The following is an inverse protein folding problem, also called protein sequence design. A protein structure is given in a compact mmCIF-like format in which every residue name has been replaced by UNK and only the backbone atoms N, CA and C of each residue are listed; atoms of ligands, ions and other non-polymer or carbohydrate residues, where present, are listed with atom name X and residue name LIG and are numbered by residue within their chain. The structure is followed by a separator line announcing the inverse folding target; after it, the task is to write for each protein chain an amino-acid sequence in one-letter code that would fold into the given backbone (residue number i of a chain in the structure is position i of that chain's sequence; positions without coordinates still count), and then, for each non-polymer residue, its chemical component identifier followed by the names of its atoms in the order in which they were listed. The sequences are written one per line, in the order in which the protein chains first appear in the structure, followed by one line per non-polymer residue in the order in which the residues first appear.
data_IF_505528390362
#
_entry.id   IF_505528390362
#
_cell.length_a   1.000
_cell.length_b   1.000
_cell.length_c   1.000
_cell.angle_alpha   90.00
_cell.angle_beta   90.00
_cell.angle_gamma   90.00
#
_symmetry.space_group_name_H-M   'P 1'
#
loop_
_entity.id
_entity.type
_entity.pdbx_description
1 polymer ?
#
# COMPACT_ATOMS: atom_id res chain seq x y z
N UNK A 1 -12.42 -16.36 -21.29
CA UNK A 1 -12.67 -15.98 -19.68
C UNK A 1 -11.43 -15.90 -18.85
N UNK A 2 -10.16 -16.80 -18.93
CA UNK A 2 -8.84 -17.21 -18.42
C UNK A 2 -8.72 -16.03 -18.12
N UNK A 3 -7.92 -14.83 -19.22
CA UNK A 3 -7.08 -13.74 -18.56
C UNK A 3 -7.87 -12.93 -17.65
N UNK A 4 -8.90 -12.55 -17.73
CA UNK A 4 -9.47 -11.57 -16.11
C UNK A 4 -9.06 -12.34 -15.11
N UNK A 5 -9.48 -13.37 -14.63
CA UNK A 5 -9.24 -13.89 -13.53
C UNK A 5 -8.03 -14.18 -13.30
N UNK A 6 -7.12 -14.45 -13.97
CA UNK A 6 -5.63 -14.55 -13.76
C UNK A 6 -5.30 -12.86 -13.14
N UNK A 7 -5.68 -11.74 -13.99
CA UNK A 7 -5.68 -10.41 -13.79
C UNK A 7 -5.62 -9.83 -12.52
N UNK A 8 -7.25 -10.19 -11.83
CA UNK A 8 -7.81 -10.05 -10.46
C UNK A 8 -7.50 -10.78 -9.63
N UNK A 9 -6.59 -12.06 -9.72
CA UNK A 9 -6.12 -13.01 -8.64
C UNK A 9 -4.56 -12.18 -8.19
N UNK A 10 -3.81 -11.97 -9.62
CA UNK A 10 -2.74 -11.39 -9.59
C UNK A 10 -2.45 -9.83 -8.56
N UNK A 11 -3.77 -8.76 -8.64
CA UNK A 11 -3.96 -7.31 -8.20
C UNK A 11 -4.00 -7.70 -6.95
N UNK A 12 -4.86 -8.90 -6.10
CA UNK A 12 -5.39 -9.19 -4.86
C UNK A 12 -3.36 -9.81 -4.27
N UNK A 13 -3.26 -10.33 -4.52
CA UNK A 13 -1.53 -11.11 -3.77
C UNK A 13 -1.22 -10.29 -4.34
N UNK A 14 -0.62 -9.07 -5.33
CA UNK A 14 0.44 -8.16 -5.39
C UNK A 14 -0.08 -6.98 -4.02
N UNK A 15 -1.35 -6.56 -3.79
CA UNK A 15 -2.13 -5.92 -2.65
C UNK A 15 -1.67 -6.56 -1.38
N UNK A 16 -2.14 -8.06 -1.32
CA UNK A 16 -1.56 -8.54 -0.04
C UNK A 16 -0.32 -8.53 0.21
N UNK A 17 0.72 -9.01 -0.43
CA UNK A 17 2.26 -8.52 -0.83
C UNK A 17 2.39 -7.15 0.08
N UNK A 18 2.05 -6.02 -0.67
CA UNK A 18 2.57 -4.79 -0.35
C UNK A 18 2.15 -4.41 0.96
N UNK A 19 0.68 -4.80 1.51
CA UNK A 19 0.13 -4.81 2.60
C UNK A 19 1.20 -5.42 4.10
N UNK A 20 1.39 -6.37 3.28
CA UNK A 20 2.64 -7.19 4.30
C UNK A 20 3.92 -6.35 4.72
N UNK A 21 4.46 -6.08 3.77
CA UNK A 21 5.67 -5.09 3.62
C UNK A 21 5.61 -3.66 3.94
N UNK A 22 4.31 -3.44 4.24
CA UNK A 22 4.17 -1.92 4.92
C UNK A 22 3.69 -2.08 6.39
N UNK A 23 2.87 -3.14 6.41
CA UNK A 23 3.23 -3.65 8.40
C UNK A 23 4.28 -4.16 8.93
N UNK A 24 5.22 -4.84 8.21
CA UNK A 24 6.89 -5.05 8.56
C UNK A 24 7.05 -3.74 8.85
N UNK A 25 7.55 -2.88 7.86
CA UNK A 25 7.93 -1.60 7.68
C UNK A 25 7.81 -0.75 9.08
N UNK A 26 6.43 -0.67 9.17
CA UNK A 26 6.20 0.02 10.39
C UNK A 26 6.54 -1.01 11.27
N UNK A 27 6.21 -1.95 11.61
CA UNK A 27 6.98 -2.97 12.94
C UNK A 27 8.11 -3.69 13.30
N UNK A 28 8.70 -3.25 12.02
CA UNK A 28 10.50 -3.33 12.36
C UNK A 28 10.94 -2.25 13.14
N UNK A 29 11.78 -2.21 13.91
CA UNK A 29 12.91 -1.34 14.50
C UNK A 29 14.15 -1.21 13.82
N UNK A 30 14.23 -1.98 12.73
CA UNK A 30 15.61 -1.71 11.74
C UNK A 30 15.35 -0.93 10.51
N UNK A 31 15.20 0.13 10.77
CA UNK A 31 15.00 1.56 9.86
C UNK A 31 16.16 2.13 9.22
N UNK A 32 17.07 2.17 10.57
CA UNK A 32 18.17 2.55 10.61
C UNK A 32 19.23 1.57 11.60
N UNK A 33 20.57 1.93 11.03
CA UNK A 33 22.04 1.03 11.41
C UNK A 33 22.64 1.88 11.72
N UNK A 34 22.76 2.46 13.11
CA UNK A 34 24.25 3.19 13.26
C UNK A 34 25.29 2.14 13.81
N UNK A 35 26.29 2.47 14.01
CA UNK A 35 27.29 1.93 13.87
C UNK A 35 27.80 1.03 15.43
N UNK A 36 27.06 1.88 16.62
CA UNK A 36 26.46 1.18 17.72
C UNK A 36 24.78 0.59 18.20
N UNK A 37 24.24 0.53 17.02
CA UNK A 37 22.77 0.06 17.51
C UNK A 37 21.92 0.85 16.27
N UNK A 38 20.60 0.10 16.72
CA UNK A 38 19.43 0.32 15.87
C UNK A 38 18.20 0.74 15.78
N UNK A 39 17.68 1.70 15.18
CA UNK A 39 17.04 2.92 14.92
C UNK A 39 15.75 2.72 14.30
N UNK A 40 14.08 2.15 14.82
CA UNK A 40 13.36 2.30 14.21
C UNK A 40 12.86 3.16 13.87
N UNK A 41 11.35 3.51 13.79
CA UNK A 41 10.06 4.39 13.66
C UNK A 41 9.75 4.72 15.74
N UNK A 42 9.71 3.93 16.14
CA UNK A 42 8.99 3.61 17.56
C UNK A 42 10.17 3.62 18.80
N UNK A 43 11.06 2.84 18.47
CA UNK A 43 12.38 2.95 19.43
C UNK A 43 13.54 3.32 18.81
N UNK A 44 14.37 3.32 19.67
CA UNK A 44 16.14 2.99 19.55
C UNK A 44 16.78 2.66 20.44
N UNK A 45 17.66 1.94 20.00
CA UNK A 45 18.39 1.16 20.22
C UNK A 45 20.12 1.23 20.74
N UNK A 46 20.49 1.50 21.43
CA UNK A 46 22.09 1.77 21.11
C UNK A 46 22.86 1.18 22.43
N UNK A 47 23.85 0.48 21.79
CA UNK A 47 24.96 -0.56 22.60
C UNK A 47 23.62 -1.46 23.68
N UNK A 48 22.94 -2.00 23.10
CA UNK A 48 21.82 -2.99 24.01
C UNK A 48 20.48 -2.51 25.35
N UNK A 49 20.90 -1.31 25.06
CA UNK A 49 19.78 -0.10 25.75
C UNK A 49 18.99 0.34 24.71
N UNK A 50 17.61 -0.45 25.14
CA UNK A 50 16.52 0.46 24.13
C UNK A 50 15.65 1.60 24.76
N UNK A 51 15.43 2.35 24.21
CA UNK A 51 14.99 3.39 24.89
C UNK A 51 13.56 4.11 23.65
N UNK A 52 12.55 4.20 24.09
CA UNK A 52 11.23 4.95 23.21
C UNK A 52 12.02 5.96 22.71
N UNK A 53 11.55 6.57 21.57
CA UNK A 53 12.26 8.07 20.74
C UNK A 53 11.15 8.94 21.10
N UNK A 54 11.83 9.81 21.55
CA UNK A 54 11.19 11.46 22.20
C UNK A 54 10.29 11.83 21.41
N UNK A 55 9.11 12.36 21.89
CA UNK A 55 8.21 12.55 20.78
C UNK A 55 8.44 13.93 19.67
N UNK A 56 9.20 13.80 18.89
CA UNK A 56 9.39 14.89 17.80
C UNK A 56 8.82 15.09 16.96
N UNK A 57 7.94 16.06 16.63
CA UNK A 57 6.62 16.11 16.12
C UNK A 57 6.42 15.69 14.35
N UNK A 58 8.20 15.61 14.07
CA UNK A 58 8.05 15.24 12.67
C UNK A 58 8.41 13.61 12.46
N UNK A 59 9.06 13.01 13.60
CA UNK A 59 8.55 11.23 14.08
C UNK A 59 7.24 11.32 14.28
N UNK A 60 6.71 11.97 14.99
CA UNK A 60 5.55 11.44 15.41
C UNK A 60 4.16 11.11 14.18
N UNK A 61 4.74 12.81 13.45
CA UNK A 61 4.01 12.61 12.08
C UNK A 61 4.17 11.84 10.43
N UNK A 62 5.76 11.34 10.60
CA UNK A 62 5.56 9.90 10.06
C UNK A 62 5.16 8.62 10.51
N UNK A 63 4.86 8.40 11.77
CA UNK A 63 4.61 7.72 12.63
C UNK A 63 3.12 7.06 12.32
N UNK A 64 2.38 8.56 12.53
CA UNK A 64 0.95 8.67 12.39
C UNK A 64 0.75 8.48 10.40
N UNK A 65 1.11 8.96 9.59
CA UNK A 65 1.46 8.47 8.46
C UNK A 65 1.63 7.08 7.78
N UNK A 66 2.04 6.49 8.81
CA UNK A 66 2.68 4.88 8.02
C UNK A 66 1.49 4.09 8.87
N UNK A 67 1.02 4.24 9.85
CA UNK A 67 0.09 3.44 10.51
C UNK A 67 -1.44 3.86 9.10
N UNK A 68 -1.61 5.30 9.70
CA UNK A 68 -3.00 5.25 8.03
C UNK A 68 -2.62 5.05 7.26
N UNK A 69 -1.36 4.75 6.50
CA UNK A 69 -1.11 4.04 5.12
C UNK A 69 -1.49 2.68 5.42
N UNK A 70 -1.31 2.03 6.68
CA UNK A 70 -1.64 0.77 7.04
C UNK A 70 -3.10 0.08 6.61
N UNK A 71 -3.67 1.33 8.12
CA UNK A 71 -5.02 1.42 7.59
C UNK A 71 -5.62 1.43 6.39
N UNK A 72 -5.18 2.21 5.07
CA UNK A 72 -5.80 2.55 3.88
C UNK A 72 -5.77 1.26 3.32
N UNK A 73 -4.37 0.82 3.13
CA UNK A 73 -4.22 -0.43 2.40
C UNK A 73 -5.16 -1.89 3.13
N UNK A 74 -5.36 -1.66 4.06
CA UNK A 74 -6.06 -3.10 4.74
C UNK A 74 -7.47 -2.84 4.19
N UNK A 75 -8.12 -1.62 4.13
CA UNK A 75 -9.42 -1.55 3.60
C UNK A 75 -9.38 -1.79 2.10
N UNK A 76 -8.34 -0.94 1.48
CA UNK A 76 -8.35 -1.48 0.15
C UNK A 76 -8.42 -2.54 0.18
N UNK A 77 -7.76 -3.78 0.71
CA UNK A 77 -7.61 -5.14 -0.18
C UNK A 77 -9.05 -5.12 0.45
N UNK A 78 -9.38 -5.18 2.15
CA UNK A 78 -10.96 -5.78 2.29
C UNK A 78 -11.85 -5.56 0.83
N UNK A 79 -12.03 -4.45 0.53
CA UNK A 79 -12.60 -3.85 -0.76
C UNK A 79 -12.48 -4.76 -1.98
N UNK A 80 -11.19 -4.80 -2.39
CA UNK A 80 -10.63 -5.85 -3.53
C UNK A 80 -11.45 -7.47 -3.21
N UNK A 81 -11.28 -7.98 -2.21
CA UNK A 81 -11.58 -8.87 -2.07
C UNK A 81 -13.23 -8.85 -2.27
N UNK A 82 -14.00 -7.91 -1.24
CA UNK A 82 -15.12 -8.14 -1.59
C UNK A 82 -15.90 -7.67 -2.92
N UNK A 83 -15.59 -7.37 -3.67
CA UNK A 83 -15.37 -6.68 -5.43
C UNK A 83 -15.38 -8.37 -6.03
N UNK A 84 -14.34 -9.51 -5.47
CA UNK A 84 -14.48 -10.85 -5.96
C UNK A 84 -15.69 -11.48 -5.75
N UNK A 85 -16.22 -11.41 -4.53
CA UNK A 85 -17.52 -12.04 -3.91
C UNK A 85 -18.33 -11.28 -4.42
N UNK A 86 -18.37 -10.37 -5.16
CA UNK A 86 -20.10 -9.57 -5.67
C UNK A 86 -19.92 -9.28 -6.95
N UNK A 87 -20.62 -9.85 -7.76
CA UNK A 87 -19.87 -9.43 -9.45
C UNK A 87 -21.15 -8.21 -9.65
N UNK A 88 -20.91 -6.93 -9.20
CA UNK A 88 -21.57 -6.30 -9.77
C UNK A 88 -21.15 -4.52 -8.95
N UNK A 89 -21.13 -3.21 -9.26
CA UNK A 89 -20.92 -2.32 -9.08
C UNK A 89 -19.49 -1.67 -9.71
N UNK A 90 -19.78 -1.31 -10.88
CA UNK A 90 -18.07 -0.68 -11.52
C UNK A 90 -17.41 0.71 -10.54
N UNK A 91 -18.72 1.50 -9.53
CA UNK A 91 -18.12 2.11 -9.03
C UNK A 91 -17.12 1.80 -7.89
N UNK A 92 -16.95 0.72 -7.06
CA UNK A 92 -16.41 -0.12 -6.14
C UNK A 92 -15.41 -0.12 -6.39
N UNK A 93 -15.09 -0.35 -7.77
CA UNK A 93 -13.52 -0.81 -8.51
C UNK A 93 -12.63 0.76 -8.12
N UNK A 94 -13.78 1.88 -8.55
CA UNK A 94 -12.66 3.45 -8.11
C UNK A 94 -12.28 3.96 -7.05
N UNK A 95 -12.84 3.36 -5.76
CA UNK A 95 -12.87 3.50 -4.67
C UNK A 95 -11.67 3.08 -4.25
N UNK A 96 -11.53 1.68 -4.27
CA UNK A 96 -10.16 0.59 -3.98
C UNK A 96 -9.08 1.22 -4.36
N UNK A 97 -8.60 1.56 -5.74
CA UNK A 97 -7.67 2.06 -6.44
C UNK A 97 -7.59 3.20 -5.94
N UNK A 98 -8.48 4.42 -5.13
CA UNK A 98 -8.19 5.68 -5.15
C UNK A 98 -7.82 5.23 -3.56
N UNK A 99 -7.79 4.24 -2.81
CA UNK A 99 -7.84 3.81 -1.33
C UNK A 99 -6.04 3.35 -1.32
N UNK A 100 -5.90 2.42 -2.13
CA UNK A 100 -4.43 2.13 -2.26
C UNK A 100 -3.63 3.17 -3.29
N UNK A 101 -3.89 4.12 -3.67
CA UNK A 101 -2.75 5.41 -4.09
C UNK A 101 -2.81 6.54 -3.10
N UNK A 102 -4.03 6.38 -2.14
CA UNK A 102 -3.73 7.36 -1.01
C UNK A 102 -2.85 6.59 0.34
N UNK A 103 -3.01 5.54 0.69
CA UNK A 103 -1.97 4.75 1.14
C UNK A 103 -0.42 4.37 0.84
N UNK A 104 -0.15 5.01 -0.46
CA UNK A 104 1.49 4.48 -1.15
C UNK A 104 1.32 5.69 -1.12
N UNK A 105 1.18 6.89 -1.29
CA UNK A 105 1.18 8.41 -1.30
C UNK A 105 1.63 8.83 0.32
N UNK A 106 1.14 8.41 1.44
CA UNK A 106 0.98 8.58 2.83
C UNK A 106 2.35 7.29 3.31
N UNK A 107 2.92 6.67 2.70
CA UNK A 107 3.42 5.66 2.68
C UNK A 107 4.82 6.50 2.07
N UNK A 108 4.71 7.07 0.95
CA UNK A 108 6.03 7.97 0.28
C UNK A 108 6.32 9.39 1.51
N UNK A 109 5.26 9.94 1.72
CA UNK A 109 5.03 11.11 2.42
C UNK A 109 6.12 10.74 4.02
N UNK A 110 5.54 9.35 4.65
CA UNK A 110 6.64 9.24 5.67
C UNK A 110 7.72 8.46 5.40
N UNK A 111 8.21 7.48 4.55
CA UNK A 111 9.86 7.06 4.22
C UNK A 111 10.28 9.01 3.96
N UNK A 112 10.23 9.91 2.98
CA UNK A 112 10.72 11.56 2.76
C UNK A 112 10.92 11.79 3.98
N UNK A 113 9.64 11.94 4.75
CA UNK A 113 10.04 12.86 6.50
C UNK A 113 10.89 12.00 6.27
N UNK A 114 11.37 10.99 6.94
CA UNK A 114 12.14 9.83 7.67
C UNK A 114 13.19 10.06 7.39
N UNK A 115 13.74 10.14 5.81
CA UNK A 115 14.96 10.70 5.24
C UNK A 115 15.07 11.82 5.42
N UNK A 116 14.48 12.92 5.52
CA UNK A 116 14.86 14.51 5.50
C UNK A 116 15.20 14.65 6.32
N UNK A 117 14.71 14.10 7.87
CA UNK A 117 14.95 13.98 9.61
C UNK A 117 16.72 13.54 9.19
N UNK A 118 16.59 12.11 8.89
CA UNK A 118 17.93 11.50 8.89
C UNK A 118 18.91 12.17 7.86
N UNK A 119 18.48 12.74 7.22
CA UNK A 119 19.98 13.38 5.98
C UNK A 119 20.53 14.67 6.50
N UNK A 120 20.46 15.26 7.61
CA UNK A 120 21.28 15.82 8.85
C UNK A 120 21.71 14.84 9.76
N UNK A 121 21.74 13.56 9.83
CA UNK A 121 22.68 12.92 10.46
C UNK A 121 23.44 12.14 9.46
N UNK A 122 25.13 12.66 9.68
CA UNK A 122 26.14 11.97 8.52
C UNK A 122 26.50 10.53 9.00
N UNK A 123 25.97 9.93 10.08
CA UNK A 123 26.20 8.70 10.39
C UNK A 123 25.29 7.36 10.50
N UNK A 124 24.41 7.42 9.71
CA UNK A 124 22.69 6.37 9.74
C UNK A 124 22.91 5.22 8.33
N UNK A 125 22.93 4.46 8.35
CA UNK A 125 23.06 3.71 7.48
C UNK A 125 21.96 2.83 7.01
N UNK A 126 21.29 3.01 5.87
CA UNK A 126 19.54 2.33 5.98
C UNK A 126 19.76 0.95 5.79
N UNK A 127 18.41 0.30 6.92
CA UNK A 127 18.30 -0.91 7.28
C UNK A 127 17.62 -1.54 5.72
N UNK A 128 16.73 -3.12 6.17
CA UNK A 128 16.05 -3.45 5.45
C UNK A 128 14.64 -3.08 5.40
N UNK A 129 14.15 -2.53 5.90
CA UNK A 129 12.82 -2.65 6.66
C UNK A 129 12.55 -1.08 5.92
N UNK A 130 13.70 0.23 5.47
CA UNK A 130 13.39 1.25 4.69
C UNK A 130 13.58 0.72 3.50
N UNK A 131 14.07 -0.55 2.56
CA UNK A 131 13.86 -1.14 1.70
C UNK A 131 12.91 -1.35 0.90
N UNK A 132 12.31 -2.19 2.11
CA UNK A 132 11.12 -2.86 2.51
C UNK A 132 9.59 -1.85 1.94
N UNK A 133 9.81 -0.86 2.78
CA UNK A 133 9.16 0.66 2.42
C UNK A 133 8.95 0.80 0.76
N UNK A 134 9.97 1.65 0.58
CA UNK A 134 10.24 1.55 -0.61
C UNK A 134 9.91 0.68 -1.92
N UNK A 135 9.79 -0.83 -1.59
CA UNK A 135 9.02 -1.52 -2.38
C UNK A 135 7.76 -1.93 -2.21
N UNK A 136 6.79 -1.40 -1.20
CA UNK A 136 5.79 -1.61 -1.22
C UNK A 136 5.02 -0.78 -1.99
N UNK A 137 5.92 0.65 -2.71
CA UNK A 137 5.13 1.17 -3.21
C UNK A 137 4.73 1.04 -5.07
N UNK A 138 5.92 0.44 -5.83
CA UNK A 138 5.68 0.00 -7.03
C UNK A 138 4.85 -1.24 -7.34
N UNK A 139 4.64 -2.34 -5.48
CA UNK A 139 3.69 -3.18 -5.54
C UNK A 139 2.02 -2.72 -5.77
N UNK A 140 2.50 -1.46 -4.66
CA UNK A 140 0.59 -0.94 -4.71
C UNK A 140 0.85 -0.23 -5.90
N UNK A 141 0.92 0.54 -7.13
CA UNK A 141 1.20 0.78 -7.92
C UNK A 141 0.65 0.02 -8.84
N UNK A 142 1.18 -1.28 -9.04
CA UNK A 142 1.00 -2.54 -10.05
C UNK A 142 -0.19 -2.82 -9.85
N UNK A 143 -0.68 -3.22 -8.40
CA UNK A 143 -1.68 -3.59 -8.01
C UNK A 143 -3.35 -2.83 -8.50
N UNK A 144 -2.96 -1.48 -8.07
CA UNK A 144 -3.93 -0.63 -9.09
C UNK A 144 -3.90 -0.42 -10.32
N UNK A 145 -2.85 -0.63 -11.09
CA UNK A 145 -2.94 -0.89 -12.59
C UNK A 145 -3.80 -2.00 -12.94
N UNK A 146 -3.47 -3.28 -12.39
CA UNK A 146 -4.27 -4.06 -12.58
C UNK A 146 -5.19 -4.36 -12.44
N UNK A 147 -5.96 -4.00 -11.28
CA UNK A 147 -7.43 -3.78 -11.07
C UNK A 147 -7.72 -2.92 -11.77
N UNK A 148 -7.39 -1.73 -12.12
CA UNK A 148 -8.38 -0.65 -13.41
C UNK A 148 -8.08 -1.10 -15.00
N UNK A 149 -7.42 -2.17 -15.43
CA UNK A 149 -7.00 -2.50 -16.39
C UNK A 149 -8.26 -3.30 -16.94
N UNK A 150 -8.76 -3.82 -15.73
CA UNK A 150 -10.01 -5.18 -15.78
C UNK A 150 -11.29 -4.08 -16.51
N UNK A 151 -10.97 -3.03 -15.78
CA UNK A 151 -12.30 -2.19 -16.30
C UNK A 151 -12.32 -1.33 -17.28
N UNK A 152 -11.14 -1.38 -18.17
CA UNK A 152 -11.19 -0.75 -19.31
C UNK A 152 -11.81 -1.76 -20.35
N UNK A 153 -11.22 -2.98 -20.48
CA UNK A 153 -11.66 -4.42 -20.81
C UNK A 153 -13.29 -4.63 -20.93
N UNK A 154 -13.80 -4.40 -19.69
CA UNK A 154 -14.94 -4.53 -19.50
C UNK A 154 -15.84 -3.76 -19.49
N UNK A 155 -15.63 -2.58 -19.67
CA UNK A 155 -16.23 -1.06 -20.50
C UNK A 155 -16.15 -1.40 -22.07
N UNK A 156 -15.16 -1.81 -22.46
CA UNK A 156 -14.97 -2.16 -23.82
C UNK A 156 -15.93 -2.68 -24.37
N UNK A 157 -16.10 -4.11 -23.45
CA UNK A 157 -16.89 -4.98 -24.01
C UNK A 157 -19.08 -4.52 -23.49
N UNK A 158 -18.83 -4.16 -22.71
CA UNK A 158 -20.09 -3.29 -22.10
C UNK A 158 -20.41 -2.61 -23.75
N UNK A 159 -19.63 -2.07 -24.18
CA UNK A 159 -19.52 -1.16 -25.61
C UNK A 159 -20.09 -1.44 -27.24
N UNK A 160 -19.53 -3.22 -26.72
CA UNK A 160 -19.76 -3.94 -27.99
C UNK A 160 -20.63 -4.93 -28.19
N UNK A 161 -21.31 -5.40 -27.28
CA UNK A 161 -23.06 -5.38 -27.08
C UNK A 161 -23.82 -4.64 -26.29
N UNK A 162 -24.46 -3.87 -26.86
CA UNK A 162 -25.22 -3.32 -26.49
C UNK A 162 -26.67 -4.22 -26.59
N UNK A 163 -27.56 -4.25 -24.96
CA UNK A 163 -28.04 -4.84 -24.44
C UNK A 163 -29.63 -4.92 -25.44
N UNK A 164 -29.76 -6.19 -26.47
CA UNK A 164 -30.87 -6.18 -27.03
C UNK A 164 -32.51 -6.07 -25.96
N UNK A 165 -33.04 -4.72 -26.78
CA UNK A 165 -34.42 -4.97 -26.08
C UNK A 165 -35.31 -5.78 -26.01
N UNK A 166 -35.35 -6.47 -24.17
CA UNK A 166 -36.52 -7.40 -24.17
C UNK A 166 -37.97 -7.24 -24.68
N UNK A 167 -37.98 -7.28 -25.95
CA UNK A 167 -39.79 -7.36 -25.97
C UNK A 167 -40.55 -8.21 -25.55
N UNK A 168 -41.58 -7.51 -24.74
CA UNK A 168 -42.46 -8.36 -24.12
C UNK A 168 -43.57 -9.05 -25.16
N UNK A 169 -42.91 -10.68 -24.82
CA UNK A 169 -43.68 -11.68 -26.44
C UNK A 169 -45.37 -11.85 -25.41
N UNK A 170 -46.36 -11.24 -26.12
CA UNK A 170 -47.54 -11.37 -25.77
C UNK A 170 -47.88 -12.89 -24.89
#
# INVERSE_FOLDING_TARGET
MGVKRSLQRGGILLSLVANVLMVLSTATNYWTRQQEGHSGLWQECNHGICSNIPCQTTLAVTAACMVLAVGVGVVGMVMGLRIRCHEGESLRGQTTSAFLFLGGLLLLTALIGYTVKNAWKNNVFFSWSYFSGWLALPFSILAGNLHSGKRVEETAQKTLTPEAPQLPFQ
#
